data_IF_238228919639
#
_entry.id   IF_238228919639
#
_cell.length_a   1.000
_cell.length_b   1.000
_cell.length_c   1.000
_cell.angle_alpha   90.00
_cell.angle_beta   90.00
_cell.angle_gamma   90.00
#
_symmetry.space_group_name_H-M   'P 1'
#
loop_
_entity.id
_entity.type
_entity.pdbx_description
1 polymer ?
#
# COMPACT_ATOMS: atom_id res chain seq x y z
N UNK A 1 -14.91 -13.09 14.30
CA UNK A 1 -13.18 -12.84 13.67
C UNK A 1 -13.89 -12.12 12.02
N UNK A 2 -13.04 -10.85 11.95
CA UNK A 2 -13.15 -10.48 10.75
C UNK A 2 -12.86 -11.06 9.26
N UNK A 3 -14.06 -11.38 8.95
CA UNK A 3 -13.79 -12.16 7.23
C UNK A 3 -13.05 -11.23 6.30
N UNK A 4 -12.34 -11.71 5.83
CA UNK A 4 -10.84 -11.52 4.58
C UNK A 4 -11.86 -10.92 3.87
N UNK A 5 -11.67 -9.98 3.10
CA UNK A 5 -12.22 -9.85 2.12
C UNK A 5 -11.56 -10.11 0.73
N UNK A 6 -12.48 -10.98 -0.14
CA UNK A 6 -11.64 -11.48 -1.63
C UNK A 6 -11.20 -10.49 -2.65
N UNK A 7 -10.25 -10.21 -2.98
CA UNK A 7 -9.68 -9.22 -3.76
C UNK A 7 -9.45 -10.04 -5.31
N UNK A 8 -9.63 -9.32 -6.08
CA UNK A 8 -9.61 -9.99 -7.70
C UNK A 8 -8.43 -10.48 -8.05
N UNK A 9 -7.63 -11.57 -8.73
CA UNK A 9 -6.78 -11.64 -8.90
C UNK A 9 -5.99 -10.56 -9.95
N UNK A 10 -4.91 -9.69 -9.65
CA UNK A 10 -4.55 -8.72 -10.47
C UNK A 10 -2.73 -9.03 -10.75
N UNK A 11 -2.21 -8.65 -12.28
CA UNK A 11 -1.03 -9.24 -12.22
C UNK A 11 0.03 -7.90 -11.67
N UNK A 12 -0.44 -6.91 -11.61
CA UNK A 12 0.02 -6.20 -10.84
C UNK A 12 0.55 -5.97 -9.50
N UNK A 13 -0.32 -7.28 -8.55
CA UNK A 13 0.10 -7.10 -7.28
C UNK A 13 1.23 -8.71 -6.93
N UNK A 14 2.33 -7.85 -7.16
CA UNK A 14 3.16 -8.50 -7.05
C UNK A 14 4.87 -8.71 -7.94
N UNK A 15 5.41 -9.03 -8.06
CA UNK A 15 6.81 -9.03 -8.32
C UNK A 15 7.32 -8.91 -10.09
N UNK A 16 7.28 -7.89 -11.19
CA UNK A 16 7.03 -8.08 -12.15
C UNK A 16 8.64 -8.95 -12.69
N UNK A 17 9.33 -8.96 -12.14
CA UNK A 17 10.59 -8.56 -12.12
C UNK A 17 10.52 -10.35 -11.52
N UNK A 18 10.10 -11.00 -10.57
CA UNK A 18 10.54 -12.28 -10.04
C UNK A 18 9.64 -13.01 -11.61
N UNK A 19 8.25 -12.55 -11.91
CA UNK A 19 7.92 -12.87 -12.92
C UNK A 19 8.43 -13.33 -14.77
N UNK A 20 8.99 -12.43 -14.62
CA UNK A 20 9.72 -11.65 -15.95
C UNK A 20 11.17 -13.16 -15.80
N UNK A 21 11.60 -12.87 -14.52
CA UNK A 21 13.10 -14.04 -14.36
C UNK A 21 12.60 -15.54 -14.23
N UNK A 22 11.52 -16.01 -13.53
CA UNK A 22 10.79 -17.36 -13.90
C UNK A 22 10.79 -17.31 -15.14
N UNK A 23 9.95 -16.80 -15.98
CA UNK A 23 9.65 -16.83 -17.48
C UNK A 23 11.16 -16.97 -17.98
N UNK A 24 11.96 -16.39 -17.61
CA UNK A 24 13.55 -17.05 -18.39
C UNK A 24 14.75 -17.88 -17.93
N UNK A 25 13.72 -18.49 -16.37
CA UNK A 25 14.56 -19.92 -15.95
C UNK A 25 15.75 -19.11 -15.67
N UNK A 26 15.97 -17.73 -15.24
CA UNK A 26 17.18 -17.72 -14.76
C UNK A 26 17.31 -17.82 -13.28
N UNK A 27 18.49 -18.43 -12.96
CA UNK A 27 18.29 -18.52 -11.25
C UNK A 27 19.09 -17.66 -10.56
N UNK A 28 20.09 -17.34 -11.23
CA UNK A 28 19.91 -15.49 -10.60
C UNK A 28 19.72 -14.17 -10.91
N UNK A 29 18.63 -14.03 -11.51
CA UNK A 29 17.83 -13.10 -11.64
C UNK A 29 16.82 -13.46 -10.62
N UNK A 30 16.65 -14.58 -10.69
CA UNK A 30 15.12 -15.51 -9.47
C UNK A 30 16.14 -14.72 -8.44
N UNK A 31 16.96 -15.20 -7.84
CA UNK A 31 17.80 -14.62 -6.19
C UNK A 31 18.02 -13.43 -6.64
N UNK A 32 18.11 -12.48 -7.61
CA UNK A 32 17.97 -10.83 -7.00
C UNK A 32 16.86 -10.41 -6.81
N UNK A 33 15.30 -11.19 -8.04
CA UNK A 33 14.49 -10.49 -7.65
C UNK A 33 13.77 -10.64 -5.95
N UNK A 34 14.02 -12.16 -5.06
CA UNK A 34 13.84 -12.40 -3.86
C UNK A 34 14.84 -11.58 -3.19
N UNK A 35 15.63 -11.07 -3.64
CA UNK A 35 16.60 -9.79 -2.12
C UNK A 35 16.17 -8.95 -2.21
N UNK A 36 15.37 -8.28 -3.22
CA UNK A 36 15.07 -7.00 -3.75
C UNK A 36 13.74 -6.63 -4.10
N UNK A 37 12.98 -7.34 -3.38
CA UNK A 37 11.47 -6.86 -4.61
C UNK A 37 10.60 -8.22 -3.65
N UNK A 38 9.53 -8.17 -3.92
CA UNK A 38 8.24 -8.82 -3.18
C UNK A 38 7.86 -10.15 -3.39
N UNK A 39 7.57 -11.12 -2.72
CA UNK A 39 7.00 -12.27 -3.22
C UNK A 39 5.58 -12.46 -2.48
N UNK A 40 4.51 -13.23 -3.33
CA UNK A 40 3.26 -13.93 -2.90
C UNK A 40 3.56 -14.72 -1.88
N UNK A 41 2.97 -15.34 -0.40
CA UNK A 41 3.27 -16.04 0.52
C UNK A 41 2.04 -16.46 0.77
N UNK A 42 1.30 -18.08 0.58
CA UNK A 42 0.23 -18.24 0.80
C UNK A 42 0.10 -18.73 2.46
N UNK A 43 -1.13 -17.78 2.96
CA UNK A 43 -1.65 -18.47 4.53
C UNK A 43 -2.43 -19.00 4.54
N UNK A 44 -2.71 -19.45 5.82
CA UNK A 44 -3.88 -20.27 6.16
C UNK A 44 -3.99 -20.16 8.30
N UNK A 45 -5.29 -20.55 8.27
CA UNK A 45 -5.23 -20.16 9.77
C UNK A 45 -5.19 -21.74 10.59
N UNK A 46 -4.58 -21.70 11.51
CA UNK A 46 -4.27 -22.50 12.24
C UNK A 46 -5.68 -23.06 13.23
N UNK A 47 -5.60 -23.84 14.64
CA UNK A 47 -6.62 -24.79 14.68
C UNK A 47 -7.73 -23.43 15.96
N UNK A 48 -6.65 -22.66 16.62
CA UNK A 48 -6.42 -21.19 17.08
C UNK A 48 -6.62 -20.02 16.75
N UNK A 49 -6.65 -19.94 15.49
CA UNK A 49 -7.02 -18.75 15.02
C UNK A 49 -5.73 -17.78 14.42
N UNK A 50 -4.60 -18.55 14.82
CA UNK A 50 -3.24 -17.90 14.37
C UNK A 50 -3.05 -18.41 12.71
N UNK A 51 -2.27 -17.25 12.25
CA UNK A 51 -1.93 -17.00 10.80
C UNK A 51 -1.17 -17.37 10.69
N UNK A 52 -0.78 -18.83 9.96
CA UNK A 52 0.63 -19.40 9.76
C UNK A 52 0.89 -19.57 8.04
N UNK A 53 1.78 -19.80 7.76
CA UNK A 53 2.75 -19.56 6.34
C UNK A 53 1.99 -21.02 5.79
N UNK A 54 1.13 -21.12 4.67
CA UNK A 54 0.11 -22.53 4.13
C UNK A 54 1.94 -23.62 3.44
N UNK A 55 1.51 -24.60 3.92
CA UNK A 55 2.72 -25.50 2.69
C UNK A 55 1.59 -26.75 2.39
N UNK A 56 2.19 -27.18 1.27
CA UNK A 56 1.60 -28.50 0.84
C UNK A 56 2.26 -29.67 1.16
N UNK A 57 1.70 -30.67 1.16
CA UNK A 57 1.59 -32.07 1.63
C UNK A 57 2.90 -32.63 0.13
N UNK A 58 3.97 -33.10 0.19
CA UNK A 58 5.10 -33.56 -1.22
C UNK A 58 3.88 -35.22 -0.45
N UNK A 59 3.77 -35.89 -1.86
CA UNK A 59 3.57 -37.26 -1.60
C UNK A 59 5.10 -37.95 -1.87
N UNK A 60 5.02 -38.51 -1.18
CA UNK A 60 6.85 -39.32 -1.04
C UNK A 60 6.69 -40.75 -1.30
N UNK A 61 7.44 -41.63 -2.18
CA UNK A 61 7.39 -42.66 -2.45
C UNK A 61 8.32 -43.46 -1.50
N UNK A 62 8.97 -42.91 -0.59
CA UNK A 62 9.45 -43.30 0.94
C UNK A 62 8.84 -43.81 2.15
N UNK A 63 7.31 -43.16 2.15
CA UNK A 63 6.25 -42.84 2.77
C UNK A 63 6.87 -41.85 4.13
N UNK A 64 7.59 -40.58 4.29
CA UNK A 64 8.11 -39.26 4.60
C UNK A 64 7.15 -38.58 4.61
N UNK A 65 6.20 -37.92 5.37
CA UNK A 65 5.75 -36.80 5.41
C UNK A 65 6.43 -35.80 5.07
N UNK A 66 6.78 -34.85 3.98
CA UNK A 66 7.68 -33.79 3.86
C UNK A 66 6.52 -32.59 2.98
N UNK A 67 7.06 -31.56 2.82
CA UNK A 67 6.27 -29.72 2.22
C UNK A 67 6.98 -29.57 1.56
N UNK A 68 6.12 -28.83 0.76
CA UNK A 68 6.63 -27.62 -0.48
C UNK A 68 5.83 -26.26 0.03
N UNK A 69 6.84 -25.58 0.16
CA UNK A 69 6.47 -24.07 -0.22
C UNK A 69 6.05 -23.63 -1.20
N UNK A 70 4.89 -23.31 -1.31
CA UNK A 70 4.67 -22.29 -2.81
C UNK A 70 4.74 -20.98 -2.49
N UNK A 71 5.58 -20.36 -3.49
CA UNK A 71 5.48 -18.70 -3.51
C UNK A 71 4.84 -17.93 -4.55
N UNK A 72 4.56 -17.02 -4.91
CA UNK A 72 3.99 -16.86 -5.85
C UNK A 72 4.89 -15.51 -6.56
N UNK A 73 4.59 -14.94 -8.10
CA UNK A 73 5.52 -13.74 -8.35
C UNK A 73 4.18 -12.85 -8.61
N UNK A 74 3.02 -13.15 -8.48
CA UNK A 74 1.82 -12.35 -8.30
C UNK A 74 0.57 -12.98 -7.72
N UNK A 75 -0.81 -11.92 -7.11
CA UNK A 75 -1.51 -12.84 -6.57
C UNK A 75 -2.63 -12.96 -7.59
N UNK A 76 -2.35 -13.06 -9.04
CA UNK A 76 -2.85 -13.78 -10.49
C UNK A 76 -2.12 -15.17 -10.19
N UNK A 77 -1.20 -15.32 -10.75
CA UNK A 77 -0.09 -16.58 -9.92
C UNK A 77 -0.92 -17.19 -8.93
N UNK A 78 -1.00 -16.94 -7.96
CA UNK A 78 -1.85 -17.19 -6.62
C UNK A 78 -2.55 -17.46 -6.84
N UNK A 79 -3.89 -16.93 -7.20
CA UNK A 79 -5.26 -17.40 -7.44
C UNK A 79 -5.38 -18.74 -8.45
N UNK A 80 -4.56 -18.62 -9.55
CA UNK A 80 -4.20 -19.82 -10.13
C UNK A 80 -3.98 -21.30 -9.96
N UNK A 81 -3.35 -20.87 -8.59
CA UNK A 81 -3.35 -21.95 -7.88
C UNK A 81 -3.94 -22.64 -7.10
N UNK A 82 -4.68 -21.35 -6.26
CA UNK A 82 -5.73 -22.09 -5.54
C UNK A 82 -7.27 -22.91 -6.57
N UNK A 83 -7.40 -22.62 -7.25
CA UNK A 83 -8.26 -22.64 -8.02
C UNK A 83 -9.53 -23.15 -7.06
N UNK A 84 -10.29 -24.29 -7.31
CA UNK A 84 -11.25 -25.12 -6.19
C UNK A 84 -10.94 -25.66 -4.95
N UNK A 85 -9.59 -24.95 -4.66
CA UNK A 85 -9.33 -25.62 -2.84
C UNK A 85 -9.70 -24.36 -1.86
N UNK A 86 -11.18 -24.80 -1.75
CA UNK A 86 -11.36 -23.33 -0.78
C UNK A 86 -10.95 -23.06 0.74
N UNK A 87 -9.74 -23.77 0.73
CA UNK A 87 -9.53 -23.33 2.13
C UNK A 87 -8.08 -22.42 2.16
N UNK A 88 -7.67 -21.96 1.08
CA UNK A 88 -7.06 -21.26 0.39
C UNK A 88 -7.25 -19.84 0.05
N UNK A 89 -7.63 -18.94 0.87
CA UNK A 89 -7.67 -17.65 0.15
C UNK A 89 -7.14 -16.43 0.55
N UNK A 90 -6.19 -16.25 1.27
CA UNK A 90 -5.10 -15.62 2.20
C UNK A 90 -3.95 -15.95 1.80
N UNK A 91 -3.46 -14.36 1.38
CA UNK A 91 -2.30 -14.09 0.94
C UNK A 91 -1.40 -13.10 1.74
N UNK A 92 0.18 -12.88 2.10
CA UNK A 92 0.86 -12.03 2.27
C UNK A 92 2.15 -11.74 1.18
N UNK A 93 2.00 -10.18 1.11
CA UNK A 93 2.68 -9.78 0.47
C UNK A 93 3.99 -9.73 1.35
N UNK A 94 5.40 -9.83 1.14
CA UNK A 94 6.28 -10.37 2.02
C UNK A 94 7.44 -9.65 1.16
N UNK A 95 8.60 -8.79 1.63
CA UNK A 95 9.76 -9.23 1.37
C UNK A 95 10.73 -9.95 1.33
N UNK A 96 11.41 -10.86 -0.71
CA UNK A 96 11.88 -12.24 -0.25
C UNK A 96 12.60 -12.62 0.69
N UNK A 97 13.45 -11.29 1.39
CA UNK A 97 14.30 -11.66 2.41
C UNK A 97 14.21 -12.31 3.79
N UNK A 98 12.59 -11.94 3.91
CA UNK A 98 12.07 -11.73 5.18
C UNK A 98 11.41 -13.99 5.37
N UNK A 99 11.94 -14.45 4.00
CA UNK A 99 11.75 -16.05 4.06
C UNK A 99 12.90 -16.51 5.20
N UNK A 100 13.85 -16.08 5.11
CA UNK A 100 15.32 -16.44 5.72
C UNK A 100 14.73 -16.80 7.42
N UNK A 101 14.24 -16.06 8.07
CA UNK A 101 13.53 -17.07 9.25
C UNK A 101 12.81 -18.33 9.32
N UNK A 102 12.41 -18.30 8.00
CA UNK A 102 11.00 -19.33 8.14
C UNK A 102 12.05 -20.82 7.36
N UNK A 103 12.31 -20.21 6.51
CA UNK A 103 13.74 -21.16 5.62
C UNK A 103 14.50 -21.97 6.35
N UNK A 104 14.99 -20.94 7.55
CA UNK A 104 16.10 -21.83 8.75
C UNK A 104 15.30 -22.86 9.55
N UNK A 105 14.18 -21.92 9.75
CA UNK A 105 13.49 -22.87 10.99
C UNK A 105 12.85 -24.18 10.59
N UNK A 106 12.33 -24.31 8.77
CA UNK A 106 11.03 -25.25 8.34
C UNK A 106 12.22 -26.07 7.46
N UNK A 107 13.12 -25.40 6.89
CA UNK A 107 14.18 -26.04 5.80
C UNK A 107 14.82 -27.53 5.79
N UNK A 108 14.64 -28.43 7.29
CA UNK A 108 15.01 -29.38 6.99
C UNK A 108 13.24 -30.32 6.34
N UNK A 109 12.02 -30.03 6.86
CA UNK A 109 11.10 -30.88 6.85
C UNK A 109 10.76 -30.11 5.33
N UNK A 110 10.90 -28.88 4.59
CA UNK A 110 10.90 -28.60 3.36
C UNK A 110 11.31 -29.28 2.22
N UNK A 111 10.77 -30.33 1.24
CA UNK A 111 11.30 -30.72 0.32
C UNK A 111 11.83 -30.28 -0.55
N UNK A 112 10.67 -28.71 -1.20
CA UNK A 112 11.03 -27.83 -2.47
C UNK A 112 10.68 -26.85 -2.01
N UNK A 113 11.18 -25.65 -2.39
CA UNK A 113 9.78 -24.75 -3.16
C UNK A 113 9.81 -24.01 -4.00
N UNK A 114 8.37 -24.18 -4.66
CA UNK A 114 7.55 -24.14 -5.82
C UNK A 114 7.08 -22.29 -6.03
N UNK A 115 8.05 -21.92 -6.99
CA UNK A 115 7.45 -20.88 -7.87
C UNK A 115 6.43 -20.74 -8.80
N UNK A 116 4.85 -20.30 -8.85
CA UNK A 116 4.18 -20.02 -10.25
C UNK A 116 3.57 -21.71 -10.11
N UNK A 117 3.04 -22.47 -9.13
CA UNK A 117 2.90 -23.65 -9.50
C UNK A 117 1.87 -24.12 -10.54
N UNK A 118 0.88 -22.83 -10.96
CA UNK A 118 -0.26 -22.73 -11.63
C UNK A 118 -0.01 -22.13 -12.97
N UNK A 119 1.27 -21.12 -12.80
CA UNK A 119 1.54 -20.37 -13.61
C UNK A 119 1.97 -21.09 -14.68
N UNK A 120 2.51 -20.40 -16.24
CA UNK A 120 2.95 -20.49 -17.15
C UNK A 120 4.32 -21.16 -17.28
N UNK A 121 5.44 -21.05 -16.45
CA UNK A 121 6.49 -21.00 -15.80
C UNK A 121 7.08 -21.43 -14.26
N UNK A 122 6.39 -22.47 -13.97
CA UNK A 122 6.82 -23.32 -12.33
C UNK A 122 7.90 -23.57 -12.53
N UNK A 123 8.75 -22.95 -11.42
CA UNK A 123 10.10 -22.96 -11.07
C UNK A 123 10.20 -23.76 -9.68
N UNK A 124 10.95 -25.45 -9.48
CA UNK A 124 11.15 -25.29 -8.44
C UNK A 124 12.80 -25.45 -8.07
N UNK A 125 13.03 -25.22 -6.98
CA UNK A 125 14.37 -24.76 -5.99
C UNK A 125 13.81 -25.71 -4.98
N UNK A 126 15.54 -26.10 -4.16
CA UNK A 126 15.47 -26.44 -3.02
C UNK A 126 15.87 -25.26 -1.73
N UNK A 127 15.44 -25.83 -0.75
CA UNK A 127 15.07 -24.70 0.49
C UNK A 127 16.25 -24.10 1.01
N UNK A 128 17.30 -24.64 0.74
CA UNK A 128 18.57 -24.46 0.67
C UNK A 128 19.38 -23.52 -0.30
N UNK A 129 19.00 -23.74 -1.66
CA UNK A 129 19.25 -22.82 -2.79
C UNK A 129 18.39 -21.70 -2.93
N UNK A 130 16.91 -21.61 -2.51
CA UNK A 130 16.55 -20.64 -2.02
C UNK A 130 17.00 -19.37 -0.87
N UNK A 131 17.46 -20.16 -0.64
CA UNK A 131 18.17 -19.91 1.26
C UNK A 131 19.53 -19.10 0.64
N UNK A 132 20.57 -19.50 0.08
CA UNK A 132 21.60 -18.84 -0.14
C UNK A 132 21.33 -17.87 -1.60
N UNK A 133 20.51 -18.15 -2.29
CA UNK A 133 20.08 -16.97 -2.66
C UNK A 133 19.72 -15.73 -2.36
N UNK A 134 18.92 -15.75 -0.98
CA UNK A 134 18.26 -14.42 -0.52
C UNK A 134 19.37 -14.13 0.70
N UNK A 135 21.04 -14.55 0.66
CA UNK A 135 22.12 -13.73 1.59
C UNK A 135 22.61 -12.31 0.33
N UNK A 136 22.96 -11.71 1.64
CA UNK A 136 22.96 -10.38 0.58
C UNK A 136 24.69 -10.27 -0.52
N UNK A 137 24.63 -10.13 -1.79
CA UNK A 137 25.64 -10.22 -2.73
C UNK A 137 26.02 -8.83 -2.80
N UNK A 138 27.41 -9.06 -2.46
CA UNK A 138 28.35 -7.90 -3.52
C UNK A 138 27.90 -6.68 -4.29
N UNK A 139 26.62 -7.29 -4.89
CA UNK A 139 26.12 -6.33 -6.34
C UNK A 139 24.47 -5.74 -5.97
N UNK A 140 23.84 -5.98 -4.73
CA UNK A 140 22.89 -5.72 -4.43
C UNK A 140 23.05 -4.34 -3.83
N UNK A 141 22.19 -3.73 -4.81
CA UNK A 141 22.39 -1.78 -4.20
C UNK A 141 21.02 -2.16 -4.38
N UNK A 142 19.90 -1.80 -3.41
CA UNK A 142 19.06 -2.00 -3.91
C UNK A 142 18.36 -0.28 -4.81
N UNK A 143 19.53 1.03 -5.14
CA UNK A 143 19.49 1.65 -5.45
C UNK A 143 20.00 1.24 -7.27
N UNK A 144 20.83 0.68 -7.31
CA UNK A 144 21.03 -0.20 -8.51
C UNK A 144 19.70 -0.80 -9.24
N UNK A 145 19.56 -1.63 -8.49
CA UNK A 145 17.96 -2.71 -8.10
C UNK A 145 17.14 -1.53 -9.11
N UNK A 146 16.51 -0.48 -8.59
CA UNK A 146 15.44 -0.13 -8.76
C UNK A 146 15.98 0.55 -9.83
N UNK A 147 17.18 0.70 -10.58
CA UNK A 147 17.98 1.38 -11.97
C UNK A 147 18.20 0.70 -12.98
N UNK A 148 18.47 -0.59 -12.92
CA UNK A 148 19.38 -1.46 -14.15
C UNK A 148 18.37 -2.09 -14.95
N UNK A 149 17.32 -2.40 -14.73
CA UNK A 149 16.46 -2.52 -15.90
C UNK A 149 15.41 -1.21 -16.35
N UNK A 150 16.11 0.34 -16.31
CA UNK A 150 16.10 0.42 -18.21
C UNK A 150 16.83 1.23 -17.81
N UNK A 151 17.63 1.73 -18.78
CA UNK A 151 17.76 3.34 -19.35
C UNK A 151 16.85 3.52 -19.49
N UNK A 152 15.79 4.26 -18.86
CA UNK A 152 14.88 5.05 -18.74
C UNK A 152 15.12 5.82 -17.39
N UNK A 153 15.36 6.61 -16.96
CA UNK A 153 14.73 7.66 -16.05
C UNK A 153 13.57 7.36 -15.24
N UNK A 154 13.53 6.56 -14.05
CA UNK A 154 12.40 7.04 -13.22
C UNK A 154 12.67 8.72 -12.69
N UNK A 155 12.16 9.13 -13.91
CA UNK A 155 11.91 10.34 -14.03
C UNK A 155 11.51 11.04 -14.99
N UNK A 156 11.05 11.88 -15.56
CA UNK A 156 9.76 11.63 -16.57
C UNK A 156 10.85 11.86 -17.89
N UNK A 157 10.20 10.91 -18.50
CA UNK A 157 10.56 11.27 -19.98
C UNK A 157 11.04 12.57 -20.77
N UNK A 158 11.80 13.02 -21.43
CA UNK A 158 11.90 14.11 -21.80
C UNK A 158 10.27 14.42 -22.61
N UNK A 159 9.47 15.74 -22.29
CA UNK A 159 8.05 15.91 -22.51
C UNK A 159 6.89 15.44 -21.62
N UNK A 160 7.65 14.50 -20.65
CA UNK A 160 6.19 14.15 -20.16
C UNK A 160 6.28 15.29 -18.53
N UNK A 161 4.88 15.12 -18.13
CA UNK A 161 4.56 16.01 -16.88
C UNK A 161 4.05 14.84 -15.61
N UNK A 162 4.08 15.08 -14.61
CA UNK A 162 3.29 14.67 -12.98
C UNK A 162 2.02 15.23 -13.67
N UNK A 163 0.65 14.27 -13.26
CA UNK A 163 -0.59 15.05 -13.22
C UNK A 163 -1.02 14.69 -11.76
N UNK A 164 -0.89 13.06 -11.02
CA UNK A 164 -1.51 12.65 -10.48
C UNK A 164 -1.01 11.70 -9.66
N UNK A 165 -1.76 11.40 -8.84
CA UNK A 165 -1.20 10.08 -7.72
C UNK A 165 -2.31 8.92 -7.35
N UNK A 166 -2.15 8.13 -7.69
CA UNK A 166 -2.96 7.27 -7.51
C UNK A 166 -2.81 6.39 -6.67
N UNK A 167 -4.02 6.02 -5.71
CA UNK A 167 -3.93 5.59 -3.95
C UNK A 167 -4.34 4.21 -3.95
N UNK A 168 -4.61 3.56 -5.22
CA UNK A 168 -5.49 2.44 -5.54
C UNK A 168 -6.60 2.20 -3.84
N UNK A 169 -7.16 2.86 -3.91
CA UNK A 169 -8.05 3.35 -3.24
C UNK A 169 -9.48 2.24 -3.63
N UNK A 170 -10.25 0.99 -2.58
CA UNK A 170 -10.86 0.39 -2.75
C UNK A 170 -12.00 0.83 -2.94
N UNK A 171 -13.13 0.25 -2.96
CA UNK A 171 -14.59 0.31 -3.46
C UNK A 171 -15.86 1.11 -1.98
N UNK A 172 -14.78 0.42 -0.64
CA UNK A 172 -15.19 1.22 0.23
C UNK A 172 -15.05 2.66 1.03
N UNK A 173 -14.24 3.44 -0.11
CA UNK A 173 -13.41 4.35 -0.46
C UNK A 173 -14.80 5.42 -1.11
N UNK A 174 -15.45 6.14 -0.43
CA UNK A 174 -15.89 7.41 -1.59
C UNK A 174 -15.17 8.82 -1.54
N UNK A 175 -15.00 9.21 -3.02
CA UNK A 175 -14.48 10.23 -3.26
C UNK A 175 -15.28 11.35 -3.24
N UNK A 176 -14.71 12.41 -2.94
CA UNK A 176 -15.57 13.92 -3.34
C UNK A 176 -13.73 14.94 -3.82
N UNK A 177 -14.75 14.92 -5.10
CA UNK A 177 -13.29 15.84 -6.15
C UNK A 177 -13.68 17.04 -5.76
N UNK A 178 -12.32 17.56 -5.48
CA UNK A 178 -12.34 19.38 -5.13
C UNK A 178 -12.25 20.39 -6.11
N UNK A 179 -11.96 19.77 -7.53
CA UNK A 179 -11.63 20.55 -8.63
C UNK A 179 -12.65 21.51 -8.70
N UNK A 180 -13.83 21.15 -8.51
CA UNK A 180 -15.01 22.56 -8.74
C UNK A 180 -15.72 22.23 -7.81
N UNK A 181 -16.63 23.55 -7.11
CA UNK A 181 -17.41 23.32 -6.00
C UNK A 181 -19.32 22.76 -6.94
N UNK A 182 -19.21 22.68 -8.01
CA UNK A 182 -19.75 21.35 -8.68
C UNK A 182 -19.71 20.39 -8.08
N UNK A 183 -18.57 19.52 -8.63
CA UNK A 183 -18.08 18.40 -8.13
C UNK A 183 -18.28 17.55 -6.54
N UNK A 184 -17.90 19.24 -5.73
CA UNK A 184 -18.20 18.85 -4.28
C UNK A 184 -19.34 18.68 -4.20
N UNK A 185 -20.47 19.54 -4.51
CA UNK A 185 -21.97 19.39 -4.41
C UNK A 185 -22.71 18.27 -4.66
N UNK A 186 -22.21 18.16 -5.81
CA UNK A 186 -22.10 16.37 -6.27
C UNK A 186 -22.34 14.92 -5.63
N UNK A 187 -20.76 14.91 -5.35
CA UNK A 187 -20.53 14.06 -4.44
C UNK A 187 -20.33 13.72 -3.61
N UNK A 188 -20.73 15.19 -2.72
CA UNK A 188 -20.82 15.25 -1.21
C UNK A 188 -22.70 14.81 -0.88
N UNK A 189 -23.21 14.48 -1.74
CA UNK A 189 -24.71 14.47 -1.98
C UNK A 189 -24.63 13.25 -2.51
N UNK A 190 -24.09 12.45 -3.14
CA UNK A 190 -24.09 10.90 -3.96
C UNK A 190 -23.45 10.21 -2.17
N UNK A 191 -22.51 10.52 -1.45
CA UNK A 191 -22.00 10.32 -0.32
C UNK A 191 -22.39 9.95 1.08
N UNK A 192 -23.84 11.06 1.00
CA UNK A 192 -24.54 11.41 2.11
C UNK A 192 -25.68 10.41 1.70
N UNK A 193 -26.49 9.92 0.75
CA UNK A 193 -27.28 9.37 0.35
C UNK A 193 -26.90 8.04 0.43
N UNK A 194 -25.62 7.62 -0.15
CA UNK A 194 -25.26 6.58 0.45
C UNK A 194 -24.81 5.55 1.54
N UNK A 195 -24.32 6.72 2.31
CA UNK A 195 -24.04 6.84 3.95
C UNK A 195 -25.59 6.31 4.90
N UNK A 196 -26.50 7.33 4.35
CA UNK A 196 -27.61 7.33 5.06
C UNK A 196 -28.96 6.07 4.02
N UNK A 197 -28.14 4.97 3.59
CA UNK A 197 -29.37 4.31 2.80
C UNK A 197 -29.65 3.54 4.20
N UNK A 198 -30.93 3.36 4.02
CA UNK A 198 -31.74 2.22 4.60
C UNK A 198 -31.94 2.84 6.17
N UNK A 199 -31.49 3.98 6.37
CA UNK A 199 -31.81 4.79 8.11
C UNK A 199 -33.45 5.43 7.44
N UNK A 200 -33.73 5.30 8.31
CA UNK A 200 -35.07 6.15 8.31
C UNK A 200 -35.17 7.77 8.25
N UNK A 201 -36.08 8.80 7.21
CA UNK A 201 -36.57 9.72 6.81
C UNK A 201 -35.71 10.42 8.40
N UNK A 202 -34.47 10.72 8.25
CA UNK A 202 -33.67 11.95 9.11
C UNK A 202 -33.50 13.25 8.44
N UNK A 203 -34.06 13.89 7.98
CA UNK A 203 -33.85 15.56 7.47
C UNK A 203 -33.10 16.46 8.18
N UNK A 204 -32.82 16.11 9.58
CA UNK A 204 -31.86 17.20 10.43
C UNK A 204 -30.45 16.33 10.41
N UNK A 205 -30.12 15.16 10.39
CA UNK A 205 -28.75 14.17 10.33
C UNK A 205 -28.29 14.62 9.12
N UNK A 206 -29.44 14.64 7.74
CA UNK A 206 -28.75 14.85 6.59
C UNK A 206 -28.43 15.79 6.27
N UNK A 207 -29.00 16.98 6.69
CA UNK A 207 -28.56 18.38 6.68
C UNK A 207 -27.24 18.88 6.80
N UNK A 208 -27.23 18.46 8.54
CA UNK A 208 -26.42 18.47 9.37
C UNK A 208 -24.95 17.53 8.73
N UNK A 209 -25.10 16.24 8.20
CA UNK A 209 -23.83 16.05 7.68
C UNK A 209 -23.52 16.32 6.21
N UNK A 210 -24.36 16.69 5.66
CA UNK A 210 -24.02 17.55 4.19
C UNK A 210 -23.40 18.54 4.53
N UNK A 211 -23.60 19.43 5.12
CA UNK A 211 -22.69 20.87 5.36
C UNK A 211 -21.73 20.59 5.89
N UNK A 212 -21.57 19.64 7.02
CA UNK A 212 -19.82 19.37 7.64
C UNK A 212 -19.37 18.78 5.90
N UNK A 213 -19.69 17.93 5.41
CA UNK A 213 -18.59 17.60 4.40
C UNK A 213 -18.57 18.52 3.39
N UNK A 214 -19.34 19.17 3.21
CA UNK A 214 -19.55 20.47 2.11
C UNK A 214 -18.05 21.46 2.59
N UNK A 215 -18.06 22.06 4.16
CA UNK A 215 -17.47 22.26 5.07
C UNK A 215 -16.36 22.03 4.57
N UNK A 216 -15.92 21.12 5.23
CA UNK A 216 -14.39 20.26 4.98
C UNK A 216 -13.92 19.88 3.46
N UNK A 217 -14.43 19.78 2.91
CA UNK A 217 -14.30 19.69 1.04
C UNK A 217 -13.59 21.10 0.63
N UNK A 218 -14.55 21.88 1.09
CA UNK A 218 -14.23 23.68 0.37
C UNK A 218 -12.90 24.03 1.45
N UNK A 219 -12.83 23.35 2.69
CA UNK A 219 -11.86 24.26 3.10
C UNK A 219 -10.38 23.06 2.90
N UNK A 220 -10.58 22.04 2.64
CA UNK A 220 -9.52 21.39 1.69
C UNK A 220 -8.87 21.70 0.02
N UNK A 221 -10.09 22.11 -0.28
CA UNK A 221 -10.10 22.69 -1.79
C UNK A 221 -9.31 24.44 -1.65
N UNK A 222 -9.98 24.78 -1.06
CA UNK A 222 -9.49 25.94 -0.54
C UNK A 222 -7.83 26.05 -0.08
N UNK A 223 -7.30 25.28 0.49
CA UNK A 223 -5.85 24.55 1.34
C UNK A 223 -5.44 24.55 -0.29
N UNK A 224 -5.41 24.24 -1.65
CA UNK A 224 -5.14 23.71 -2.63
C UNK A 224 -5.35 22.20 -2.47
N UNK A 225 -6.53 21.27 -1.49
CA UNK A 225 -6.52 19.58 -2.05
C UNK A 225 -7.07 19.39 -3.73
N UNK A 226 -6.83 18.07 -4.08
CA UNK A 226 -7.17 18.02 -5.30
C UNK A 226 -8.41 16.87 -5.65
N UNK A 227 -7.97 15.98 -4.06
CA UNK A 227 -9.54 15.25 -3.68
C UNK A 227 -9.72 14.68 -2.21
N UNK A 228 -10.77 14.60 -1.68
CA UNK A 228 -11.27 13.79 -0.40
C UNK A 228 -11.82 12.48 -0.83
N UNK A 229 -11.06 11.77 -0.02
CA UNK A 229 -11.73 10.63 0.33
C UNK A 229 -11.72 9.87 1.80
N UNK A 230 -13.07 9.63 1.84
CA UNK A 230 -13.60 8.90 3.06
C UNK A 230 -13.37 6.96 2.99
N UNK A 231 -13.47 6.65 4.15
CA UNK A 231 -13.73 5.29 4.48
C UNK A 231 -15.10 5.29 5.08
N UNK A 232 -15.96 4.34 3.63
CA UNK A 232 -17.19 3.81 4.22
C UNK A 232 -17.84 2.51 4.81
N UNK A 233 -16.90 1.77 5.05
CA UNK A 233 -16.74 0.33 5.65
C UNK A 233 -17.35 0.65 6.74
N UNK A 234 -18.48 0.32 7.10
CA UNK A 234 -19.41 0.29 8.46
C UNK A 234 -19.40 -2.01 8.69
N UNK A 235 -18.86 -2.17 9.94
CA UNK A 235 -19.50 -3.62 10.83
C UNK A 235 -19.98 -3.66 11.32
N UNK A 236 -20.68 -4.54 11.80
CA UNK A 236 -22.39 -4.62 13.11
C UNK A 236 -21.51 -3.89 14.31
N UNK A 237 -20.60 -3.49 14.71
CA UNK A 237 -19.86 -3.66 16.07
C UNK A 237 -19.09 -2.23 16.10
N UNK A 238 -18.41 -1.86 14.78
CA UNK A 238 -17.41 -0.95 14.58
C UNK A 238 -17.59 0.14 12.97
N UNK A 239 -17.54 1.67 13.18
CA UNK A 239 -17.04 2.04 11.84
C UNK A 239 -15.97 3.00 11.65
N UNK A 240 -14.92 2.37 11.07
CA UNK A 240 -13.83 3.00 10.93
C UNK A 240 -14.21 5.07 10.07
N UNK A 241 -13.27 5.74 10.68
CA UNK A 241 -13.71 7.28 10.20
C UNK A 241 -12.50 7.60 9.81
N UNK A 242 -12.00 7.13 8.50
CA UNK A 242 -10.87 7.96 8.42
C UNK A 242 -11.01 8.81 7.10
N UNK A 243 -10.86 9.74 7.17
CA UNK A 243 -10.67 10.81 6.04
C UNK A 243 -9.07 11.01 5.44
N UNK A 244 -9.04 11.00 3.99
CA UNK A 244 -7.68 11.04 3.51
C UNK A 244 -8.46 12.11 2.19
N UNK A 245 -6.85 13.33 2.42
CA UNK A 245 -7.17 14.47 1.44
C UNK A 245 -5.41 14.80 1.31
N UNK A 246 -5.86 14.73 -0.17
CA UNK A 246 -4.64 14.69 -1.04
C UNK A 246 -4.34 16.81 -1.35
N UNK A 247 -3.04 16.96 -1.60
CA UNK A 247 -2.84 18.28 -2.02
C UNK A 247 -1.12 18.12 -3.26
N UNK A 248 -1.40 19.15 -3.74
CA UNK A 248 -0.44 19.29 -5.29
C UNK A 248 0.31 20.49 -4.77
N UNK A 249 1.63 20.66 -4.81
CA UNK A 249 2.36 21.50 -5.05
C UNK A 249 3.88 22.06 -5.64
N UNK A 250 3.23 22.60 -6.59
CA UNK A 250 4.15 22.86 -7.27
C UNK A 250 4.98 23.79 -7.04
N UNK A 251 6.26 23.83 -6.85
CA UNK A 251 7.33 24.36 -6.08
C UNK A 251 8.21 25.00 -6.77
N UNK A 252 8.82 24.54 -8.32
CA UNK A 252 9.17 25.34 -9.00
C UNK A 252 10.91 24.16 -8.97
N UNK A 253 11.76 25.17 -9.41
CA UNK A 253 13.32 24.30 -9.31
C UNK A 253 13.37 23.53 -8.08
N UNK A 254 14.29 22.62 -7.79
CA UNK A 254 14.39 22.27 -6.01
C UNK A 254 15.58 23.44 -5.53
N UNK A 255 15.32 23.33 -4.25
CA UNK A 255 16.69 24.60 -3.47
C UNK A 255 17.61 23.45 -3.60
N UNK A 256 18.87 23.77 -2.86
CA UNK A 256 19.90 23.01 -2.39
C UNK A 256 19.78 21.65 -1.42
N UNK A 257 19.86 20.69 -1.73
CA UNK A 257 19.35 19.78 -0.96
C UNK A 257 18.09 18.99 -1.55
N UNK A 258 16.84 19.85 -1.70
CA UNK A 258 15.74 19.48 -2.49
C UNK A 258 14.33 19.87 -1.63
N UNK A 259 13.09 19.97 -1.95
CA UNK A 259 11.78 20.31 -1.33
C UNK A 259 11.87 19.69 -0.29
N UNK A 260 12.18 18.31 -0.30
CA UNK A 260 11.72 17.31 0.67
C UNK A 260 12.37 18.09 2.30
N UNK A 261 13.51 17.84 1.84
CA UNK A 261 14.96 18.21 2.58
C UNK A 261 14.56 19.60 3.57
N UNK A 262 13.90 20.78 2.27
CA UNK A 262 13.39 21.82 3.28
C UNK A 262 12.31 21.95 4.04
N UNK A 263 11.26 20.98 3.53
CA UNK A 263 10.01 20.46 4.39
C UNK A 263 10.49 19.68 5.79
N UNK A 264 11.03 18.76 5.70
CA UNK A 264 11.97 18.24 6.78
C UNK A 264 12.47 19.35 8.07
N UNK A 265 12.97 20.55 7.43
CA UNK A 265 13.70 20.84 8.40
C UNK A 265 12.57 22.50 9.02
N UNK A 266 11.65 22.33 8.25
CA UNK A 266 10.37 23.22 8.36
C UNK A 266 9.55 22.43 9.42
N UNK A 267 9.39 20.45 9.22
CA UNK A 267 8.59 20.09 9.82
C UNK A 267 9.56 20.16 11.80
N UNK A 268 10.61 19.76 11.41
CA UNK A 268 10.97 19.19 12.60
C UNK A 268 11.46 20.79 13.65
N UNK A 269 11.15 21.98 13.25
CA UNK A 269 11.29 23.26 13.59
C UNK A 269 9.81 23.22 14.85
N UNK A 270 8.69 22.75 14.13
CA UNK A 270 7.66 22.08 14.81
C UNK A 270 6.94 21.10 15.68
N UNK A 271 7.74 20.09 15.99
CA UNK A 271 7.40 18.72 16.09
C UNK A 271 7.15 19.15 17.64
N UNK A 272 6.26 18.59 18.10
CA UNK A 272 5.49 18.10 19.56
C UNK A 272 6.30 17.09 20.13
N UNK A 273 6.15 16.88 21.87
CA UNK A 273 6.87 16.15 22.39
C UNK A 273 6.18 14.84 21.74
N UNK A 274 5.05 14.10 21.41
CA UNK A 274 4.19 13.20 21.05
C UNK A 274 4.38 12.99 19.55
N UNK A 275 4.75 14.00 18.90
CA UNK A 275 5.18 13.94 17.37
C UNK A 275 6.01 12.69 17.03
N UNK A 276 5.70 11.95 16.01
CA UNK A 276 6.60 11.24 14.79
C UNK A 276 6.86 11.81 13.63
N UNK A 277 8.60 11.93 13.11
CA UNK A 277 8.84 12.34 11.85
C UNK A 277 10.11 10.95 11.31
N UNK A 278 9.26 10.85 10.26
CA UNK A 278 10.41 9.36 9.76
C UNK A 278 10.36 9.79 7.85
N UNK A 279 11.51 9.60 7.84
CA UNK A 279 11.81 9.39 6.42
C UNK A 279 12.19 8.17 5.88
N UNK A 280 11.52 7.33 4.59
CA UNK A 280 11.74 6.96 3.60
C UNK A 280 12.02 6.92 2.37
N UNK A 281 11.95 5.96 1.66
CA UNK A 281 12.20 5.89 0.10
C UNK A 281 11.24 4.59 -0.71
N UNK A 282 10.34 4.71 -1.27
CA UNK A 282 9.14 4.20 -2.00
C UNK A 282 9.78 3.79 -3.52
N UNK A 283 9.18 3.06 -4.36
CA UNK A 283 8.81 2.50 -5.51
C UNK A 283 8.42 4.30 -6.24
N UNK A 284 7.52 4.94 -5.42
CA UNK A 284 7.19 6.29 -6.06
C UNK A 284 7.97 7.40 -5.93
N UNK A 285 9.32 7.32 -5.00
CA UNK A 285 9.81 7.49 -4.53
C UNK A 285 10.48 7.90 -3.16
N UNK A 286 11.22 9.41 -2.65
CA UNK A 286 11.49 9.72 -1.57
C UNK A 286 10.43 10.56 -1.00
N UNK A 287 10.19 9.76 0.73
CA UNK A 287 8.73 10.57 1.15
C UNK A 287 9.23 10.88 2.74
N UNK A 288 8.75 12.06 3.27
CA UNK A 288 8.49 12.03 4.97
C UNK A 288 7.53 12.15 5.43
N UNK A 289 7.46 11.27 6.36
CA UNK A 289 5.78 11.22 7.17
C UNK A 289 6.21 11.83 8.68
N UNK A 290 5.19 12.35 8.90
CA UNK A 290 4.91 13.35 10.25
C UNK A 290 3.78 12.70 10.46
N UNK A 291 3.84 12.27 11.80
CA UNK A 291 2.51 11.67 12.72
C UNK A 291 2.67 12.90 14.19
N UNK A 292 1.28 12.93 14.43
CA UNK A 292 1.14 14.30 14.92
C UNK A 292 -0.36 13.96 15.56
N UNK A 293 -0.99 15.00 16.56
CA UNK A 293 -2.48 15.34 17.14
C UNK A 293 -2.89 16.67 17.05
N UNK A 294 -3.59 17.10 16.59
CA UNK A 294 -4.93 17.82 16.42
C UNK A 294 -6.05 17.97 17.66
N UNK A 295 -5.97 19.46 18.08
CA UNK A 295 -7.56 19.70 18.57
C UNK A 295 -8.44 19.86 17.47
N UNK A 296 -9.75 19.18 17.62
CA UNK A 296 -10.54 19.50 16.59
C UNK A 296 -11.33 20.48 16.83
N UNK A 297 -12.07 20.49 15.52
CA UNK A 297 -12.80 21.75 15.55
C UNK A 297 -13.92 22.08 16.86
N UNK A 298 -14.66 23.60 17.02
CA UNK A 298 -15.26 23.66 18.94
C UNK A 298 -16.54 22.75 17.99
N UNK A 299 -17.13 22.39 16.81
CA UNK A 299 -17.93 21.29 16.68
C UNK A 299 -17.46 20.07 16.70
N UNK A 300 -16.86 19.76 16.72
CA UNK A 300 -16.34 18.13 17.33
C UNK A 300 -15.86 18.28 19.04
N UNK A 301 -16.60 18.93 19.42
CA UNK A 301 -16.61 19.48 21.37
C UNK A 301 -14.76 19.51 21.38
N UNK A 302 -13.93 19.92 20.49
CA UNK A 302 -12.41 19.77 20.35
C UNK A 302 -11.65 18.56 20.78
N UNK A 303 -12.61 17.35 20.40
CA UNK A 303 -11.99 15.94 20.51
C UNK A 303 -10.71 15.80 20.04
N UNK A 304 -9.86 15.10 20.41
CA UNK A 304 -8.59 14.73 19.48
C UNK A 304 -8.60 14.26 18.36
N UNK A 305 -7.75 14.42 17.11
CA UNK A 305 -7.71 13.76 15.99
C UNK A 305 -6.29 13.46 15.52
N UNK A 306 -6.39 12.04 15.57
CA UNK A 306 -5.17 11.93 14.98
C UNK A 306 -4.85 12.29 13.52
N UNK A 307 -3.55 12.83 13.07
CA UNK A 307 -3.23 13.08 11.62
C UNK A 307 -1.70 12.55 11.40
N UNK A 308 -1.80 11.69 9.85
CA UNK A 308 -0.89 10.96 9.57
C UNK A 308 -0.48 12.18 8.02
N UNK A 309 0.58 12.83 7.77
CA UNK A 309 0.90 13.31 6.76
C UNK A 309 2.34 12.56 6.09
N UNK A 310 2.03 12.49 4.66
CA UNK A 310 2.91 12.35 3.51
C UNK A 310 3.09 12.98 2.81
N UNK A 311 4.57 13.73 2.86
CA UNK A 311 5.12 14.12 2.18
C UNK A 311 5.72 13.61 0.65
N UNK A 312 5.12 13.43 -0.46
CA UNK A 312 6.22 12.70 -1.81
C UNK A 312 6.63 13.42 -2.34
N UNK A 313 7.62 13.57 -2.66
CA UNK A 313 8.88 14.11 -3.74
C UNK A 313 7.90 13.38 -5.60
N UNK A 314 8.13 14.48 -6.10
CA UNK A 314 7.46 14.73 -7.81
C UNK A 314 9.06 13.99 -8.18
N UNK A 315 8.62 12.93 -9.41
CA UNK A 315 9.53 11.98 -10.13
C UNK A 315 10.61 13.72 -10.79
N UNK A 316 9.95 14.85 -10.61
CA UNK A 316 11.17 15.53 -11.74
C UNK A 316 11.55 16.52 -10.68
N UNK A 317 11.19 16.41 -9.02
CA UNK A 317 12.17 17.28 -7.71
C UNK A 317 11.05 18.73 -8.14
N UNK A 318 10.26 18.93 -9.17
CA UNK A 318 9.70 20.17 -8.85
C UNK A 318 8.52 20.81 -7.59
N UNK A 319 8.56 19.93 -7.26
CA UNK A 319 6.88 19.66 -6.18
C UNK A 319 7.31 18.95 -5.23
N UNK A 320 5.69 18.60 -4.61
CA UNK A 320 5.83 17.98 -3.70
C UNK A 320 3.96 17.44 -3.49
N UNK A 321 3.96 16.06 -3.09
CA UNK A 321 2.76 15.64 -2.72
C UNK A 321 2.19 15.49 -1.32
N UNK A 322 1.22 15.94 -0.89
CA UNK A 322 1.05 15.78 0.33
C UNK A 322 -0.30 15.10 0.73
N UNK A 323 -0.50 13.79 0.96
CA UNK A 323 -1.18 12.86 1.33
C UNK A 323 -1.61 12.45 2.84
N UNK A 324 -2.47 13.74 3.21
CA UNK A 324 -3.01 13.74 5.07
C UNK A 324 -4.05 12.73 5.18
N UNK A 325 -4.02 11.66 5.91
CA UNK A 325 -4.83 11.16 6.90
C UNK A 325 -5.49 11.42 8.27
N UNK A 326 -6.92 11.38 8.36
CA UNK A 326 -7.06 12.23 9.46
C UNK A 326 -8.09 10.83 10.41
N UNK A 327 -8.36 10.87 11.24
CA UNK A 327 -9.33 10.27 11.90
C UNK A 327 -9.82 10.82 13.50
N UNK A 328 -10.09 10.32 14.39
CA UNK A 328 -11.02 10.89 15.70
C UNK A 328 -10.27 9.38 16.47
N UNK A 329 -10.06 8.29 16.07
CA UNK A 329 -9.72 7.01 16.87
C UNK A 329 -8.82 7.17 16.86
N UNK A 330 -8.02 8.21 17.68
CA UNK A 330 -7.10 8.39 18.69
C UNK A 330 -6.50 6.83 19.33
N UNK A 331 -7.27 6.09 20.12
CA UNK A 331 -7.02 5.10 20.57
C UNK A 331 -6.30 4.15 20.17
N UNK A 332 -6.85 4.13 18.65
CA UNK A 332 -6.43 3.05 17.24
C UNK A 332 -5.54 3.56 16.60
N UNK A 333 -4.91 4.11 16.66
CA UNK A 333 -4.10 5.68 15.91
C UNK A 333 -2.96 4.31 15.08
N UNK A 334 -2.18 3.44 15.51
CA UNK A 334 -1.56 2.60 15.44
C UNK A 334 -1.82 1.98 13.81
N UNK A 335 -3.18 1.19 14.09
CA UNK A 335 -4.23 0.27 13.02
C UNK A 335 -4.24 1.50 11.85
N UNK A 336 -4.65 2.82 12.25
CA UNK A 336 -5.23 3.49 11.14
C UNK A 336 -3.45 3.90 10.60
N UNK A 337 -2.37 3.89 11.14
CA UNK A 337 -1.47 4.31 10.43
C UNK A 337 -0.65 2.82 10.07
N UNK A 338 -0.77 1.88 9.95
CA UNK A 338 -0.69 0.54 9.37
C UNK A 338 -1.10 0.92 8.33
N UNK A 339 -2.82 1.20 7.64
CA UNK A 339 -3.28 1.46 6.67
C UNK A 339 -3.08 2.07 5.96
N UNK A 340 -2.63 3.61 6.26
CA UNK A 340 -2.02 4.03 5.96
C UNK A 340 -1.13 4.24 5.33
N UNK A 341 0.42 3.73 5.80
CA UNK A 341 1.61 3.32 5.61
C UNK A 341 1.33 2.47 4.26
N UNK A 342 0.31 1.11 4.59
CA UNK A 342 0.03 0.31 3.05
C UNK A 342 -0.41 0.87 1.81
N UNK A 343 -1.27 1.58 2.13
CA UNK A 343 -1.83 2.73 0.89
C UNK A 343 -0.70 3.59 0.21
N UNK A 344 -0.30 4.31 1.05
CA UNK A 344 1.03 5.48 0.41
C UNK A 344 1.95 4.55 -0.26
N UNK A 345 2.30 3.75 0.64
CA UNK A 345 3.52 2.42 0.26
C UNK A 345 3.58 2.11 -1.34
N UNK A 346 1.83 1.52 -1.47
CA UNK A 346 2.06 0.98 -2.96
C UNK A 346 1.19 1.97 -3.83
N UNK A 347 1.40 3.31 -3.71
CA UNK A 347 0.92 4.70 -4.66
C UNK A 347 1.74 4.45 -5.84
N UNK A 348 1.53 5.20 -6.96
CA UNK A 348 1.91 5.14 -8.12
C UNK A 348 1.94 6.69 -9.01
N UNK A 349 2.65 7.48 -9.57
CA UNK A 349 2.46 8.75 -10.17
C UNK A 349 1.71 8.41 -11.21
N UNK A 350 0.89 9.47 -11.60
CA UNK A 350 0.47 9.69 -13.07
C UNK A 350 1.13 10.36 -13.75
N UNK A 351 1.59 9.93 -14.95
CA UNK A 351 2.19 11.03 -16.13
C UNK A 351 1.23 11.05 -17.41
N UNK A 352 2.09 12.32 -18.15
CA UNK A 352 1.15 12.47 -19.19
C UNK A 352 2.08 13.37 -19.84
N UNK A 353 1.95 13.31 -20.92
CA UNK A 353 3.29 14.20 -22.08
C UNK A 353 2.71 15.74 -21.95
N UNK A 354 3.62 16.79 -22.22
CA UNK A 354 3.67 17.94 -22.05
C UNK A 354 2.95 18.28 -23.37
N UNK A 355 1.91 19.63 -22.95
CA UNK A 355 1.20 19.97 -24.09
C UNK A 355 1.59 21.46 -25.04
#
# INVERSE_FOLDING_TARGET
MPESIPSAPAADVGSERLAAALAAMDPAAVGRALRQDFVVVPLMRGPEGETQTRVVAAEDADGERRWELHLFSSSQSFAAWIGSNTDAGEFALQRGTSLIALLDAYGPILRRVVFDTAGPHPVNASPEDVRASLEPQPGDDDVRWITEEQGQEHGLRDGERVTGLDLFLGADWARIDLTSPASIDADTKTLVEAQLAGIPQAPVLRGQLTAWLRQSARTAAAAGGRSMVYLTRRTADAAASVAVTTYWQELGPAPEGGHLAAMRARVQADLGPQDQLVEAATAAGPLLRWTHRRIGPAELALAPVGIIDYWLQFPDGRGLCLVSFSTPHVDQFTDVQQLADAIVLAAAWELAPDA
#
